data_IF_665289129854
#
_entry.id   IF_665289129854
#
_cell.length_a   1.000
_cell.length_b   1.000
_cell.length_c   1.000
_cell.angle_alpha   90.00
_cell.angle_beta   90.00
_cell.angle_gamma   90.00
#
_symmetry.space_group_name_H-M   'P 1'
#
loop_
_entity.id
_entity.type
_entity.pdbx_description
1 polymer ?
#
# COMPACT_ATOMS: atom_id res chain seq x y z
N UNK A 1 3.75 12.97 -36.52
CA UNK A 1 3.91 12.82 -35.06
C UNK A 1 5.60 12.85 -34.74
N UNK A 2 6.22 13.64 -34.12
CA UNK A 2 7.72 14.25 -33.71
C UNK A 2 7.62 12.72 -33.19
N UNK A 3 9.45 12.55 -33.53
CA UNK A 3 10.10 11.45 -33.40
C UNK A 3 10.36 11.00 -31.81
N UNK A 4 10.27 11.65 -30.97
CA UNK A 4 9.96 12.16 -29.35
C UNK A 4 8.33 11.10 -29.23
N UNK A 5 7.37 11.75 -29.61
CA UNK A 5 6.40 10.94 -29.26
C UNK A 5 6.53 9.61 -29.59
N UNK A 6 7.06 9.43 -30.51
CA UNK A 6 7.05 7.86 -31.47
C UNK A 6 7.68 7.15 -29.91
N UNK A 7 8.95 7.54 -29.48
CA UNK A 7 9.91 6.97 -28.68
C UNK A 7 9.27 7.12 -27.21
N UNK A 8 8.54 7.38 -27.09
CA UNK A 8 7.77 8.21 -25.87
C UNK A 8 6.63 6.85 -26.10
N UNK A 9 5.76 6.86 -26.66
CA UNK A 9 4.93 5.84 -26.92
C UNK A 9 5.39 4.42 -27.29
N UNK A 10 6.08 3.88 -27.78
CA UNK A 10 6.91 2.67 -28.22
C UNK A 10 8.21 2.64 -26.74
N UNK A 11 7.88 3.32 -25.44
CA UNK A 11 8.99 2.80 -24.45
C UNK A 11 10.67 2.65 -25.10
N UNK A 12 10.62 3.38 -26.10
CA UNK A 12 12.27 3.20 -26.58
C UNK A 12 13.35 4.11 -26.49
N UNK A 13 12.97 4.96 -25.80
CA UNK A 13 13.80 6.18 -24.85
C UNK A 13 13.69 6.77 -23.90
N UNK A 14 13.12 5.75 -23.08
CA UNK A 14 12.80 7.02 -21.32
C UNK A 14 14.20 6.15 -20.63
N UNK A 15 15.52 6.82 -21.17
CA UNK A 15 16.59 6.15 -20.50
C UNK A 15 16.35 6.71 -19.47
N UNK A 16 17.36 6.39 -18.36
CA UNK A 16 17.70 6.25 -16.82
C UNK A 16 18.03 7.61 -16.73
N UNK A 17 17.58 8.56 -16.30
CA UNK A 17 18.43 9.73 -15.88
C UNK A 17 18.14 10.93 -16.61
N UNK A 18 16.96 11.18 -17.43
CA UNK A 18 16.99 12.37 -18.26
C UNK A 18 16.08 13.15 -17.11
N UNK A 19 16.93 14.62 -17.69
CA UNK A 19 16.80 16.07 -16.87
C UNK A 19 15.86 16.59 -17.06
N UNK A 20 15.39 16.79 -15.52
CA UNK A 20 13.74 18.01 -16.00
C UNK A 20 14.20 18.78 -16.49
N UNK A 21 12.79 19.52 -16.94
CA UNK A 21 12.90 20.84 -17.39
C UNK A 21 13.66 21.88 -16.34
N UNK A 22 13.08 21.29 -14.91
CA UNK A 22 13.92 22.36 -13.34
C UNK A 22 15.49 22.10 -13.80
N UNK A 23 15.98 21.29 -14.77
CA UNK A 23 17.46 21.00 -14.89
C UNK A 23 17.94 20.26 -13.71
N UNK A 24 17.06 19.48 -13.06
CA UNK A 24 17.06 18.43 -11.84
C UNK A 24 17.06 17.05 -12.71
N UNK A 25 18.19 16.08 -12.37
CA UNK A 25 18.15 14.53 -12.77
C UNK A 25 17.53 13.86 -12.06
N UNK A 26 16.42 12.99 -12.62
CA UNK A 26 15.74 12.49 -11.75
C UNK A 26 15.76 10.75 -12.33
N UNK A 27 15.95 10.17 -11.41
CA UNK A 27 16.01 8.59 -11.50
C UNK A 27 15.27 7.86 -10.11
N UNK A 28 15.29 6.87 -10.33
CA UNK A 28 14.22 5.67 -9.08
C UNK A 28 15.35 6.12 -8.10
N UNK A 29 16.88 6.39 -7.80
CA UNK A 29 17.62 6.53 -6.57
C UNK A 29 17.07 7.86 -6.13
N UNK A 30 16.98 8.88 -7.03
CA UNK A 30 16.88 10.42 -6.57
C UNK A 30 16.33 10.93 -6.56
N UNK A 31 14.78 10.07 -6.71
CA UNK A 31 13.46 10.31 -6.10
C UNK A 31 12.88 9.71 -5.24
N UNK A 32 13.31 8.61 -4.63
CA UNK A 32 13.11 8.42 -3.08
C UNK A 32 13.60 9.61 -2.52
N UNK A 33 14.81 10.23 -2.77
CA UNK A 33 14.91 11.28 -1.89
C UNK A 33 13.87 12.35 -1.62
N UNK A 34 12.66 12.76 -2.49
CA UNK A 34 11.78 12.67 -2.54
C UNK A 34 10.79 12.33 -1.33
N UNK A 35 10.77 13.15 0.25
CA UNK A 35 10.20 12.44 1.21
C UNK A 35 8.72 12.01 1.11
N UNK A 36 7.76 12.56 0.16
CA UNK A 36 6.35 11.93 -0.48
C UNK A 36 6.58 10.61 -1.28
N UNK A 37 7.21 10.97 -2.22
CA UNK A 37 7.24 9.63 -3.01
C UNK A 37 8.06 8.34 -2.29
N UNK A 38 9.37 8.58 -1.40
CA UNK A 38 9.66 7.66 -0.45
C UNK A 38 8.48 6.62 0.61
N UNK A 39 7.20 7.77 1.23
CA UNK A 39 5.92 7.52 2.01
C UNK A 39 5.38 7.01 1.09
N UNK A 40 5.28 6.91 0.09
CA UNK A 40 3.81 6.49 -0.80
C UNK A 40 4.31 4.97 -0.78
N UNK A 41 5.66 4.87 -1.70
CA UNK A 41 6.05 3.82 -2.14
C UNK A 41 6.38 2.80 -0.88
N UNK A 42 6.82 3.48 -0.13
CA UNK A 42 6.75 2.44 1.65
C UNK A 42 5.16 2.23 1.98
N UNK A 43 4.46 2.80 1.54
CA UNK A 43 2.67 2.24 2.41
C UNK A 43 2.15 1.89 1.47
N UNK A 44 2.69 1.73 -0.05
CA UNK A 44 2.10 0.80 -0.74
C UNK A 44 2.48 -0.74 -0.78
N UNK A 45 4.13 -1.10 -0.08
CA UNK A 45 5.04 -1.43 -0.90
C UNK A 45 4.44 -2.87 0.35
N UNK A 46 4.97 -2.03 1.99
CA UNK A 46 4.48 -2.54 3.13
C UNK A 46 2.63 -3.52 3.68
N UNK A 47 1.97 -2.54 2.84
CA UNK A 47 0.51 -2.68 2.47
C UNK A 47 0.46 -4.02 1.61
N UNK A 48 0.87 -4.28 0.84
CA UNK A 48 0.81 -5.64 0.11
C UNK A 48 1.71 -6.88 0.37
N UNK A 49 2.80 -6.29 0.92
CA UNK A 49 3.69 -7.43 1.75
C UNK A 49 2.63 -7.74 3.22
N UNK A 50 2.32 -7.02 3.87
CA UNK A 50 1.57 -7.91 5.08
C UNK A 50 0.49 -8.44 4.77
N UNK A 51 0.22 -8.43 3.62
CA UNK A 51 -1.34 -9.10 3.25
C UNK A 51 -1.02 -10.81 3.10
N UNK A 52 -1.74 -11.72 3.83
CA UNK A 52 -1.54 -13.08 3.74
C UNK A 52 -1.97 -13.04 2.42
N UNK A 53 -1.14 -14.27 1.60
CA UNK A 53 -1.33 -14.76 0.73
C UNK A 53 -1.76 -16.03 0.08
N UNK A 54 -2.71 -17.11 0.64
CA UNK A 54 -3.00 -18.24 0.62
C UNK A 54 -3.21 -18.94 -0.73
N UNK A 55 -2.75 -20.18 -0.73
CA UNK A 55 -3.31 -20.86 -2.60
C UNK A 55 -4.68 -21.48 -2.21
N UNK A 56 -5.63 -21.53 -3.03
CA UNK A 56 -7.17 -22.35 -2.87
C UNK A 56 -6.82 -23.07 -4.27
N UNK A 57 -7.70 -24.18 -4.21
CA UNK A 57 -8.10 -25.56 -4.85
C UNK A 57 -9.68 -24.58 -4.86
N UNK A 58 -9.76 -24.73 -6.55
CA UNK A 58 -11.18 -24.37 -7.54
C UNK A 58 -11.94 -26.00 -6.27
N UNK A 59 -13.43 -25.56 -6.27
CA UNK A 59 -14.82 -26.48 -6.21
C UNK A 59 -15.35 -26.58 -6.87
N UNK A 60 -16.16 -27.27 -7.24
CA UNK A 60 -17.62 -27.41 -8.08
C UNK A 60 -17.93 -26.23 -7.35
N UNK A 61 -18.48 -25.97 -6.09
CA UNK A 61 -19.23 -24.43 -5.81
C UNK A 61 -18.31 -24.52 -4.28
N UNK A 62 -17.44 -22.82 -4.54
CA UNK A 62 -16.41 -22.17 -3.94
C UNK A 62 -14.78 -22.71 -4.29
N UNK A 63 -14.20 -22.56 -2.52
CA UNK A 63 -12.98 -23.10 -2.99
C UNK A 63 -12.34 -23.10 -1.77
N UNK A 64 -11.30 -24.40 -1.96
CA UNK A 64 -10.13 -24.58 -0.56
C UNK A 64 -9.06 -24.24 -0.57
N UNK A 65 -8.91 -23.97 0.99
CA UNK A 65 -7.37 -23.23 1.42
C UNK A 65 -6.70 -24.38 1.37
N UNK A 66 -5.35 -24.39 0.26
CA UNK A 66 -4.64 -25.73 -0.04
C UNK A 66 -3.46 -25.58 0.97
N UNK A 67 -2.68 -25.87 1.70
CA UNK A 67 -1.00 -25.79 2.32
C UNK A 67 -0.52 -27.05 1.96
N UNK A 68 -0.75 -27.90 1.60
CA UNK A 68 0.08 -28.84 1.34
C UNK A 68 0.72 -28.65 -0.53
N UNK A 69 0.82 -27.93 -1.02
CA UNK A 69 1.22 -27.44 -2.33
C UNK A 69 2.22 -26.99 -2.19
N UNK A 70 3.30 -27.35 -2.73
CA UNK A 70 4.61 -26.85 -2.84
C UNK A 70 4.69 -25.06 -2.65
N UNK A 71 4.42 -24.71 -3.90
CA UNK A 71 3.94 -23.22 -4.31
C UNK A 71 3.71 -22.32 -2.71
N UNK A 72 2.67 -23.28 -1.67
CA UNK A 72 2.06 -22.29 -1.03
C UNK A 72 3.19 -21.82 0.09
N UNK A 73 4.06 -22.66 0.49
CA UNK A 73 5.38 -22.31 1.55
C UNK A 73 6.31 -21.40 0.77
N UNK A 74 6.70 -21.31 -0.63
CA UNK A 74 7.14 -20.62 -1.51
C UNK A 74 6.82 -18.83 -1.47
N UNK A 75 4.82 -19.01 -1.53
CA UNK A 75 4.55 -17.91 -1.41
C UNK A 75 4.00 -16.70 0.15
N UNK A 76 3.92 -18.11 0.66
CA UNK A 76 3.43 -17.51 2.47
C UNK A 76 4.33 -17.64 3.60
N UNK A 77 5.64 -18.77 3.57
CA UNK A 77 6.63 -18.66 4.13
C UNK A 77 8.04 -18.06 4.07
N UNK A 78 8.62 -18.41 2.71
CA UNK A 78 9.84 -18.54 2.62
C UNK A 78 10.43 -18.26 0.81
N UNK A 79 10.25 -17.71 0.20
CA UNK A 79 10.54 -17.59 -1.40
C UNK A 79 11.85 -18.33 -1.39
N UNK A 80 12.87 -18.06 -0.95
CA UNK A 80 14.29 -18.26 -1.03
C UNK A 80 14.68 -18.66 0.63
N UNK A 81 16.13 -18.96 1.10
CA UNK A 81 16.86 -18.98 2.10
C UNK A 81 16.86 -17.89 3.19
N UNK A 82 16.82 -16.89 1.86
CA UNK A 82 17.72 -15.86 2.75
C UNK A 82 16.06 -14.48 2.68
N UNK A 83 14.73 -14.71 2.49
CA UNK A 83 14.26 -14.07 2.63
C UNK A 83 12.88 -14.10 2.83
N UNK A 84 12.46 -13.16 3.91
CA UNK A 84 10.89 -14.02 4.34
C UNK A 84 9.62 -13.30 3.20
N UNK A 85 8.46 -14.13 3.19
CA UNK A 85 7.94 -13.92 2.19
C UNK A 85 7.21 -12.49 1.79
N UNK A 86 7.27 -11.40 3.26
CA UNK A 86 7.07 -10.45 3.44
C UNK A 86 8.33 -9.12 2.59
N UNK A 87 9.68 -9.51 3.02
CA UNK A 87 10.87 -9.11 2.05
C UNK A 87 10.80 -9.21 0.82
N UNK A 88 10.38 -10.62 0.32
CA UNK A 88 9.92 -10.69 -1.21
C UNK A 88 9.14 -9.93 -1.88
N UNK A 89 7.73 -9.78 -1.47
CA UNK A 89 6.96 -8.89 -1.87
C UNK A 89 7.37 -7.66 -1.75
N UNK A 90 7.87 -7.26 -0.79
CA UNK A 90 8.14 -5.34 -0.20
C UNK A 90 8.89 -5.33 -1.11
N UNK A 91 10.21 -6.06 -1.62
CA UNK A 91 10.87 -5.64 -2.38
C UNK A 91 10.60 -5.63 -4.04
N UNK A 92 9.79 -6.53 -4.00
CA UNK A 92 8.79 -6.43 -5.89
C UNK A 92 7.86 -5.23 -5.94
N UNK A 93 7.68 -5.28 -5.21
CA UNK A 93 6.18 -3.96 -5.22
C UNK A 93 7.01 -2.96 -5.48
N UNK A 94 8.41 -2.53 -4.27
CA UNK A 94 9.07 -1.23 -4.67
C UNK A 94 9.50 -1.47 -5.67
N UNK A 95 9.70 -2.87 -6.52
CA UNK A 95 10.42 -2.12 -7.68
C UNK A 95 9.72 -1.99 -8.85
N UNK A 96 7.92 -2.49 -8.75
CA UNK A 96 6.79 -2.55 -9.72
C UNK A 96 6.89 -0.70 -9.61
N UNK A 97 6.64 -0.04 -8.25
CA UNK A 97 6.24 1.41 -8.23
C UNK A 97 7.25 2.72 -8.56
N UNK A 98 8.82 1.89 -8.54
CA UNK A 98 9.85 2.46 -8.76
C UNK A 98 9.82 2.71 -10.79
N UNK A 99 10.19 1.10 -11.12
CA UNK A 99 10.52 1.14 -12.42
C UNK A 99 9.58 0.72 -13.46
N UNK A 100 8.25 0.56 -12.60
CA UNK A 100 7.23 -0.27 -13.01
C UNK A 100 6.96 -1.69 -13.63
N UNK A 101 8.31 -2.60 -13.60
CA UNK A 101 8.31 -3.76 -13.40
C UNK A 101 8.63 -4.38 -12.43
N UNK A 102 8.77 -5.50 -11.95
CA UNK A 102 9.11 -6.47 -10.95
C UNK A 102 9.42 -7.71 -11.68
N UNK A 103 10.91 -8.56 -11.14
CA UNK A 103 11.76 -9.39 -11.89
C UNK A 103 12.02 -10.43 -10.79
N UNK A 104 11.92 -11.37 -11.03
CA UNK A 104 12.44 -12.80 -10.15
C UNK A 104 12.67 -13.75 -10.86
N UNK A 105 13.85 -14.43 -10.93
CA UNK A 105 14.26 -15.77 -11.43
C UNK A 105 13.39 -16.91 -10.81
N UNK A 106 13.30 -17.95 -11.80
CA UNK A 106 12.37 -19.26 -10.68
C UNK A 106 13.20 -20.26 -10.88
N UNK A 107 13.81 -20.96 -9.56
CA UNK A 107 14.45 -21.91 -9.48
C UNK A 107 13.12 -22.94 -9.58
N UNK A 108 13.31 -24.58 -10.42
CA UNK A 108 12.59 -25.04 -10.36
C UNK A 108 13.17 -26.78 -9.88
N UNK A 109 12.69 -27.56 -9.92
CA UNK A 109 13.35 -29.18 -10.16
C UNK A 109 12.92 -29.81 -11.20
N UNK A 110 13.18 -30.94 -11.50
CA UNK A 110 12.80 -32.08 -12.70
C UNK A 110 11.44 -31.70 -12.90
N UNK A 111 10.89 -31.83 -11.84
CA UNK A 111 9.75 -31.90 -12.47
C UNK A 111 8.68 -30.68 -13.13
N UNK A 112 9.78 -29.55 -12.57
CA UNK A 112 9.00 -28.42 -13.23
C UNK A 112 8.33 -27.72 -11.78
N UNK A 113 8.45 -28.20 -10.72
CA UNK A 113 7.73 -27.63 -9.66
C UNK A 113 8.32 -26.35 -9.60
N UNK A 114 7.96 -25.10 -8.68
CA UNK A 114 9.19 -24.07 -8.52
C UNK A 114 9.82 -24.18 -6.74
N UNK A 115 10.70 -24.11 -7.09
CA UNK A 115 11.40 -24.44 -5.60
C UNK A 115 12.37 -23.32 -5.06
N UNK A 116 12.32 -22.03 -5.74
CA UNK A 116 12.97 -20.63 -5.06
C UNK A 116 12.55 -19.91 -6.51
N UNK A 117 12.34 -18.72 -5.71
CA UNK A 117 12.78 -17.54 -6.25
C UNK A 117 13.19 -16.22 -5.58
N UNK A 118 14.30 -15.77 -6.71
CA UNK A 118 15.32 -14.39 -6.56
C UNK A 118 14.79 -13.49 -7.19
N UNK A 119 14.57 -12.16 -6.04
CA UNK A 119 14.97 -10.80 -7.31
C UNK A 119 15.92 -10.75 -8.14
N UNK A 120 15.31 -10.21 -9.23
CA UNK A 120 16.34 -9.60 -9.90
C UNK A 120 16.19 -7.89 -9.77
N UNK A 121 17.05 -7.16 -10.15
CA UNK A 121 16.92 -5.74 -10.29
C UNK A 121 16.74 -5.13 -11.65
N UNK A 122 15.78 -4.46 -11.57
CA UNK A 122 14.95 -3.95 -12.96
C UNK A 122 16.05 -2.87 -13.58
N UNK A 123 16.80 -2.24 -13.02
CA UNK A 123 17.65 -1.76 -13.70
C UNK A 123 18.78 -2.75 -14.73
N UNK A 124 18.85 -3.91 -14.26
CA UNK A 124 19.58 -4.40 -14.99
C UNK A 124 19.03 -5.63 -16.38
N UNK A 125 17.52 -4.86 -16.58
CA UNK A 125 16.55 -6.13 -16.93
C UNK A 125 15.96 -5.47 -18.04
N UNK A 126 16.40 -5.97 -19.39
CA UNK A 126 16.58 -5.93 -20.80
C UNK A 126 15.03 -6.90 -21.24
N UNK A 127 14.01 -6.42 -21.92
CA UNK A 127 13.33 -7.39 -22.70
C UNK A 127 13.56 -7.37 -23.82
N UNK A 128 13.71 -8.53 -24.78
CA UNK A 128 14.38 -8.39 -26.23
C UNK A 128 12.79 -9.54 -26.80
N UNK A 129 12.82 -9.47 -28.17
CA UNK A 129 11.89 -10.44 -28.47
C UNK A 129 13.10 -11.03 -29.87
N UNK A 130 13.48 -12.32 -29.55
CA UNK A 130 13.93 -12.99 -30.17
C UNK A 130 13.58 -13.19 -31.62
N UNK A 131 14.35 -12.80 -32.92
CA UNK A 131 14.07 -12.51 -34.21
C UNK A 131 13.26 -13.24 -34.94
N UNK A 132 14.11 -14.64 -34.69
CA UNK A 132 13.99 -15.86 -35.35
C UNK A 132 12.19 -16.86 -34.71
N UNK A 133 12.41 -16.42 -33.60
CA UNK A 133 11.14 -17.19 -32.71
C UNK A 133 9.99 -16.43 -32.56
N UNK A 134 10.05 -15.21 -32.37
CA UNK A 134 9.13 -14.22 -31.93
C UNK A 134 8.89 -14.23 -29.71
N UNK A 135 9.60 -15.07 -29.67
CA UNK A 135 9.42 -15.75 -28.17
C UNK A 135 10.33 -13.79 -27.62
N UNK A 136 9.66 -14.20 -25.94
CA UNK A 136 10.10 -13.20 -24.99
C UNK A 136 11.36 -13.85 -24.83
N UNK A 137 12.11 -12.70 -24.60
CA UNK A 137 14.05 -13.58 -23.71
C UNK A 137 14.24 -12.37 -22.79
N UNK A 138 14.78 -12.52 -21.61
CA UNK A 138 15.04 -11.95 -20.62
C UNK A 138 16.24 -11.64 -20.60
N UNK A 139 17.05 -10.07 -21.22
CA UNK A 139 18.52 -10.23 -20.91
C UNK A 139 18.92 -9.86 -19.25
N UNK A 140 19.46 -10.00 -18.53
CA UNK A 140 19.86 -9.91 -17.79
C UNK A 140 21.48 -9.02 -17.22
N UNK A 141 21.73 -8.06 -17.18
CA UNK A 141 23.32 -7.66 -17.06
C UNK A 141 23.67 -7.46 -15.60
N UNK A 142 24.60 -7.88 -15.23
CA UNK A 142 24.88 -7.58 -14.07
C UNK A 142 26.50 -7.85 -13.70
N UNK A 143 27.18 -6.21 -13.69
CA UNK A 143 28.41 -6.09 -13.73
C UNK A 143 28.78 -6.02 -15.02
N UNK A 144 29.75 -7.00 -15.52
CA UNK A 144 29.92 -7.38 -16.61
C UNK A 144 29.38 -8.60 -17.42
N UNK A 145 28.59 -9.31 -16.60
CA UNK A 145 27.88 -10.54 -17.33
C UNK A 145 26.41 -10.46 -17.42
N UNK A 146 26.28 -10.93 -19.12
CA UNK A 146 25.16 -10.33 -19.25
C UNK A 146 24.50 -11.99 -19.38
N UNK A 147 23.34 -12.82 -19.00
CA UNK A 147 22.58 -13.69 -18.50
C UNK A 147 21.15 -13.63 -19.30
N UNK A 148 21.09 -14.54 -20.33
CA UNK A 148 19.88 -14.31 -20.80
C UNK A 148 18.95 -15.56 -20.41
N UNK A 149 17.53 -15.16 -20.38
CA UNK A 149 16.62 -16.10 -19.46
C UNK A 149 15.47 -16.21 -20.87
N UNK A 150 14.86 -17.44 -20.52
CA UNK A 150 13.47 -17.58 -21.40
C UNK A 150 12.45 -17.52 -20.53
N UNK A 151 10.91 -16.82 -21.23
CA UNK A 151 9.64 -16.19 -20.24
C UNK A 151 9.96 -17.34 -19.14
N UNK A 152 9.50 -18.69 -19.06
CA UNK A 152 9.58 -19.59 -18.19
C UNK A 152 10.52 -19.42 -16.63
N UNK A 153 11.47 -18.96 -17.08
CA UNK A 153 12.52 -18.55 -16.01
C UNK A 153 12.20 -17.08 -15.16
N UNK A 154 11.82 -16.62 -15.72
CA UNK A 154 11.36 -15.34 -15.05
C UNK A 154 10.04 -14.95 -14.52
N UNK A 155 9.73 -14.96 -13.33
CA UNK A 155 8.48 -14.50 -12.58
C UNK A 155 8.55 -12.98 -12.47
N UNK A 156 7.65 -12.35 -13.96
CA UNK A 156 7.67 -10.99 -14.35
C UNK A 156 6.23 -9.97 -14.08
N UNK A 157 6.42 -9.42 -13.39
CA UNK A 157 5.07 -8.37 -13.02
C UNK A 157 5.04 -7.48 -13.72
N UNK A 158 4.20 -6.97 -14.77
CA UNK A 158 4.44 -5.89 -15.56
C UNK A 158 3.79 -5.07 -14.57
N UNK A 159 3.62 -3.64 -14.25
CA UNK A 159 2.60 -2.14 -13.81
C UNK A 159 1.71 -1.65 -15.49
N UNK A 160 1.83 -0.77 -15.14
CA UNK A 160 0.59 -0.20 -16.48
C UNK A 160 1.77 0.06 -17.40
N UNK A 161 1.13 -0.33 -18.85
CA UNK A 161 2.05 -1.54 -19.88
C UNK A 161 0.80 -0.41 -21.06
N UNK A 162 1.65 -0.31 -22.34
CA UNK A 162 1.35 0.61 -23.96
C UNK A 162 1.29 -1.00 -24.37
N UNK A 163 2.05 -2.03 -24.43
CA UNK A 163 2.25 -3.25 -25.10
C UNK A 163 1.74 -4.55 -24.64
N UNK A 164 1.22 -4.70 -23.15
CA UNK A 164 0.90 -6.12 -22.11
C UNK A 164 1.69 -6.44 -21.56
N UNK A 165 3.24 -6.10 -21.96
CA UNK A 165 4.53 -6.69 -21.45
C UNK A 165 5.19 -5.75 -20.86
N UNK A 166 5.92 -4.91 -20.85
CA UNK A 166 7.17 -3.96 -20.38
C UNK A 166 6.03 -2.65 -19.28
N UNK A 167 6.12 -2.87 -18.42
CA UNK A 167 5.30 -1.79 -17.30
C UNK A 167 5.91 -0.77 -17.86
N UNK A 168 5.74 0.56 -17.30
CA UNK A 168 6.13 2.04 -17.78
C UNK A 168 6.72 2.06 -16.61
N UNK A 169 7.40 2.74 -16.32
CA UNK A 169 8.30 3.17 -14.55
C UNK A 169 7.47 4.48 -14.44
N UNK A 170 6.61 4.76 -13.13
CA UNK A 170 6.04 5.68 -12.76
C UNK A 170 7.16 6.98 -12.28
N UNK A 171 7.77 6.41 -12.09
CA UNK A 171 9.23 7.71 -11.81
C UNK A 171 9.75 8.68 -13.46
N UNK A 172 9.29 7.85 -14.03
CA UNK A 172 10.12 8.50 -15.22
C UNK A 172 8.70 8.88 -15.99
N UNK A 173 7.26 8.37 -15.74
CA UNK A 173 6.25 9.21 -16.29
C UNK A 173 6.35 10.81 -15.50
N UNK A 174 6.34 10.43 -14.49
CA UNK A 174 6.23 11.38 -13.11
C UNK A 174 7.61 12.86 -13.27
N UNK A 175 8.17 12.53 -13.64
CA UNK A 175 9.60 12.80 -14.06
C UNK A 175 9.53 14.64 -13.45
N UNK A 176 9.07 15.29 -14.34
CA UNK A 176 8.71 16.58 -14.03
C UNK A 176 8.64 17.39 -12.63
N UNK A 177 6.99 16.76 -12.24
CA UNK A 177 6.74 17.08 -10.73
C UNK A 177 7.54 16.42 -9.83
N UNK A 178 8.97 14.98 -10.19
CA UNK A 178 9.60 14.98 -8.95
C UNK A 178 10.66 15.79 -9.06
N UNK A 179 11.12 16.20 -10.76
CA UNK A 179 12.30 17.50 -10.84
C UNK A 179 11.85 18.37 -9.92
N UNK A 180 10.38 18.87 -9.94
CA UNK A 180 10.27 20.42 -9.29
C UNK A 180 10.32 20.17 -8.23
N UNK A 181 10.13 19.19 -7.46
CA UNK A 181 10.23 19.01 -6.14
C UNK A 181 11.28 18.88 -5.59
N UNK A 182 12.04 18.14 -6.03
CA UNK A 182 14.00 18.06 -5.83
C UNK A 182 14.31 19.55 -5.62
N UNK A 183 13.95 20.44 -7.17
CA UNK A 183 14.34 21.69 -7.30
C UNK A 183 14.07 23.00 -6.22
N UNK A 184 12.41 22.15 -5.37
CA UNK A 184 12.09 23.12 -4.41
C UNK A 184 13.31 22.94 -3.19
N UNK A 185 12.76 21.66 -2.74
CA UNK A 185 13.68 21.52 -1.49
C UNK A 185 15.40 21.69 -1.89
N UNK A 186 16.12 21.94 -2.93
CA UNK A 186 17.57 22.43 -2.97
C UNK A 186 17.20 24.07 -3.00
N UNK A 187 16.12 24.03 -3.58
CA UNK A 187 16.40 26.09 -3.54
C UNK A 187 16.03 26.28 -1.94
N UNK A 188 14.78 25.42 -1.70
CA UNK A 188 14.61 25.95 0.18
C UNK A 188 15.93 25.53 0.90
N UNK A 189 16.87 24.69 1.16
CA UNK A 189 17.95 24.73 1.13
C UNK A 189 18.64 25.48 1.12
N UNK A 190 19.23 25.67 -0.05
CA UNK A 190 20.20 27.15 -0.25
C UNK A 190 19.76 28.24 0.46
N UNK A 191 18.48 28.50 0.01
CA UNK A 191 18.12 29.70 0.84
C UNK A 191 18.62 29.94 2.34
N UNK A 192 17.51 28.91 2.95
CA UNK A 192 17.84 28.74 4.15
C UNK A 192 19.20 28.53 5.06
N UNK A 193 20.41 28.03 3.71
CA UNK A 193 21.48 27.70 4.39
C UNK A 193 22.54 29.08 4.46
N UNK A 194 21.81 30.09 3.40
CA UNK A 194 22.60 31.34 3.42
C UNK A 194 22.09 31.91 4.16
N UNK A 195 21.26 31.97 5.31
CA UNK A 195 20.45 33.10 6.50
C UNK A 195 19.56 33.59 5.84
N UNK A 196 18.71 33.07 5.14
CA UNK A 196 16.87 33.62 4.33
C UNK A 196 17.50 34.75 3.75
N UNK A 197 18.62 34.89 3.39
CA UNK A 197 19.37 36.57 2.79
C UNK A 197 18.84 36.35 1.32
N UNK A 198 17.93 37.08 0.39
CA UNK A 198 17.84 37.17 -1.12
C UNK A 198 19.31 37.61 -1.16
N UNK A 199 20.20 37.43 -2.42
CA UNK A 199 21.19 38.00 -3.43
C UNK A 199 20.81 39.43 -3.23
N UNK A 200 21.75 40.47 -2.94
CA UNK A 200 22.18 41.58 -3.28
C UNK A 200 23.02 42.25 -4.00
N UNK A 201 23.11 43.11 -4.26
CA UNK A 201 24.02 44.19 -4.79
C UNK A 201 24.67 44.62 -3.45
N UNK A 202 26.23 44.94 -3.58
CA UNK A 202 26.79 45.62 -2.63
C UNK A 202 27.16 46.98 -3.56
N UNK A 203 26.66 48.03 -3.46
CA UNK A 203 27.17 49.56 -3.86
C UNK A 203 28.27 50.00 -2.88
N UNK A 204 29.19 50.68 -4.30
CA UNK A 204 30.03 51.29 -3.72
C UNK A 204 30.52 52.83 -4.17
N UNK A 205 30.17 54.53 -3.89
CA UNK A 205 30.28 55.25 -4.49
C UNK A 205 31.44 55.59 -5.35
N UNK A 206 32.57 54.71 -5.17
CA UNK A 206 33.84 54.37 -5.75
C UNK A 206 34.35 53.79 -6.45
N UNK A 207 35.14 53.55 -6.90
CA UNK A 207 35.89 52.25 -7.81
C UNK A 207 36.44 51.50 -6.31
N UNK A 208 35.66 50.11 -6.88
CA UNK A 208 36.49 49.16 -5.79
C UNK A 208 37.85 48.25 -6.74
N UNK A 209 38.95 48.79 -5.61
CA UNK A 209 40.24 47.95 -6.58
C UNK A 209 39.97 46.46 -6.70
N UNK A 210 39.48 46.08 -5.84
CA UNK A 210 39.49 44.32 -5.57
C UNK A 210 37.79 43.89 -5.51
N UNK A 211 36.91 44.12 -6.25
CA UNK A 211 35.61 43.51 -5.96
C UNK A 211 35.93 42.20 -5.32
N UNK A 212 36.70 40.70 -5.67
CA UNK A 212 36.72 39.71 -5.45
C UNK A 212 37.02 39.14 -4.23
N UNK A 213 38.14 40.37 -3.47
CA UNK A 213 38.51 40.65 -1.95
C UNK A 213 37.39 40.70 -1.12
N UNK A 214 36.32 41.92 -1.38
CA UNK A 214 35.24 42.54 -1.22
C UNK A 214 34.29 41.26 -0.70
N UNK A 215 33.84 40.65 -2.01
CA UNK A 215 32.77 39.91 -2.30
C UNK A 215 33.00 38.83 -1.06
N UNK A 216 34.65 38.33 -0.99
CA UNK A 216 35.04 36.90 0.14
C UNK A 216 34.39 37.10 1.23
N UNK A 217 35.52 38.32 2.14
CA UNK A 217 34.90 39.19 2.74
C UNK A 217 33.52 39.30 3.59
N UNK A 218 32.64 39.69 2.72
CA UNK A 218 31.50 39.61 2.65
C UNK A 218 31.05 38.24 2.80
N UNK A 219 31.03 37.60 2.09
CA UNK A 219 30.10 36.05 2.35
C UNK A 219 30.88 35.09 4.08
N UNK A 220 32.44 35.34 4.10
CA UNK A 220 32.92 35.16 5.28
C UNK A 220 32.60 35.14 6.25
N UNK A 221 31.79 36.58 6.26
CA UNK A 221 31.01 37.42 7.90
C UNK A 221 29.66 36.94 7.85
N UNK A 222 29.15 37.12 6.66
CA UNK A 222 27.68 37.06 6.57
C UNK A 222 26.66 35.64 6.09
N UNK A 223 27.77 34.99 5.18
CA UNK A 223 27.05 33.69 4.51
C UNK A 223 26.90 32.52 5.88
N UNK A 224 26.19 31.79 5.86
CA UNK A 224 25.50 30.55 6.77
C UNK A 224 24.45 30.67 7.37
N UNK A 225 24.07 29.74 7.56
CA UNK A 225 22.83 29.68 9.28
C UNK A 225 23.34 30.69 10.34
N UNK A 226 24.81 30.24 10.92
CA UNK A 226 25.10 30.86 12.23
C UNK A 226 25.43 32.43 11.74
N UNK A 227 25.55 33.30 10.78
CA UNK A 227 25.41 34.29 10.83
C UNK A 227 24.13 35.37 10.46
N UNK A 228 22.91 34.25 10.44
CA UNK A 228 21.59 34.79 10.14
C UNK A 228 21.23 36.21 10.73
N UNK A 229 21.91 36.37 11.76
CA UNK A 229 21.25 37.61 12.36
C UNK A 229 22.53 38.87 12.61
N UNK A 230 23.38 38.44 11.93
CA UNK A 230 24.64 39.74 12.00
C UNK A 230 24.32 41.26 11.72
N UNK A 231 24.62 42.18 12.05
CA UNK A 231 24.37 43.27 12.01
C UNK A 231 25.47 43.34 10.76
N UNK A 232 24.97 43.67 9.47
CA UNK A 232 26.20 44.42 8.71
C UNK A 232 26.68 45.63 8.73
N UNK A 233 27.60 46.35 9.31
CA UNK A 233 28.05 48.05 9.12
C UNK A 233 29.03 47.77 7.82
N UNK A 234 28.41 49.26 6.85
CA UNK A 234 28.50 49.51 5.72
C UNK A 234 30.07 50.49 6.02
N UNK A 235 31.29 50.67 5.60
CA UNK A 235 31.92 51.82 5.55
C UNK A 235 31.79 52.22 3.95
N UNK A 236 32.79 53.55 4.26
CA UNK A 236 32.83 54.11 3.02
C UNK A 236 31.38 54.74 1.93
N UNK A 237 30.29 54.65 2.87
CA UNK A 237 28.94 54.97 1.83
C UNK A 237 28.47 54.12 1.28
N UNK A 238 29.15 52.67 1.34
CA UNK A 238 28.21 51.59 0.42
C UNK A 238 27.10 51.65 0.96
N UNK A 239 25.89 51.04 0.01
CA UNK A 239 24.79 50.74 0.29
C UNK A 239 24.46 49.20 -0.16
N UNK A 240 23.85 48.41 0.43
CA UNK A 240 23.27 47.08 -0.24
C UNK A 240 21.57 47.05 -0.42
N UNK A 241 21.58 46.36 -1.78
CA UNK A 241 20.27 46.52 -2.24
C UNK A 241 19.73 45.25 -2.76
N UNK A 242 18.98 45.04 -1.91
CA UNK A 242 18.05 43.37 -1.59
C UNK A 242 17.91 43.19 -3.61
N UNK A 243 18.30 42.12 -4.56
CA UNK A 243 18.14 41.65 -5.43
C UNK A 243 17.25 40.17 -4.91
N UNK A 244 16.22 40.52 -5.33
CA UNK A 244 15.19 39.23 -5.40
C UNK A 244 13.57 39.58 -4.95
N UNK A 245 12.56 38.40 -5.48
CA UNK A 245 11.46 38.97 -4.92
C UNK A 245 11.64 37.89 -3.49
N UNK A 246 11.69 38.46 -2.46
CA UNK A 246 11.70 37.30 -1.54
C UNK A 246 10.46 36.46 -1.67
N UNK A 247 10.31 35.10 -1.83
CA UNK A 247 9.45 34.24 -1.99
C UNK A 247 8.54 34.34 -0.74
N UNK A 248 7.66 35.01 -0.61
CA UNK A 248 6.48 35.07 0.06
C UNK A 248 6.69 33.63 0.90
N UNK A 249 6.54 33.26 2.12
CA UNK A 249 7.02 32.03 3.13
C UNK A 249 5.57 31.60 2.50
N UNK A 250 4.62 32.06 2.69
CA UNK A 250 3.28 31.38 2.40
C UNK A 250 3.63 30.64 1.06
N UNK A 251 3.60 30.95 -0.12
CA UNK A 251 3.55 30.46 -1.43
C UNK A 251 4.55 29.31 -1.61
N UNK A 252 5.76 29.30 -0.62
CA UNK A 252 6.97 28.37 -0.75
C UNK A 252 6.18 27.27 -0.19
N UNK A 253 5.67 27.76 0.98
CA UNK A 253 4.68 26.39 1.83
C UNK A 253 3.57 25.36 0.93
N UNK A 254 2.82 26.56 0.40
CA UNK A 254 1.97 26.28 -0.78
C UNK A 254 2.23 25.51 -1.38
N UNK A 255 3.41 26.02 -2.50
CA UNK A 255 4.35 24.99 -3.40
C UNK A 255 4.53 23.36 -2.65
N UNK A 256 5.34 23.51 -1.74
CA UNK A 256 5.41 22.41 -1.17
C UNK A 256 4.23 21.21 -0.84
N UNK A 257 3.49 21.83 -0.85
CA UNK A 257 1.83 21.17 0.13
C UNK A 257 1.23 20.76 -1.65
N UNK A 258 1.10 21.39 -2.64
CA UNK A 258 1.05 21.43 -3.57
C UNK A 258 1.62 19.94 -4.43
N UNK A 259 3.01 19.88 -4.46
CA UNK A 259 3.71 18.79 -4.82
C UNK A 259 3.66 17.84 -3.93
N UNK A 260 3.70 17.84 -2.67
CA UNK A 260 2.94 16.31 -2.11
C UNK A 260 1.48 16.01 -2.24
N UNK A 261 0.39 16.56 -2.63
CA UNK A 261 -0.58 16.35 -3.16
C UNK A 261 -0.35 16.33 -4.96
N UNK A 262 0.33 16.45 -5.50
CA UNK A 262 0.92 15.69 -7.17
C UNK A 262 1.39 14.49 -6.86
N UNK A 263 2.16 13.81 -6.22
CA UNK A 263 3.28 13.20 -5.52
C UNK A 263 1.99 11.82 -5.10
N UNK A 264 1.25 12.09 -4.12
CA UNK A 264 0.09 11.06 -3.71
C UNK A 264 -1.22 10.69 -4.65
N UNK A 265 -1.06 12.01 -5.87
CA UNK A 265 -2.01 11.80 -7.08
C UNK A 265 -1.46 10.36 -7.89
N UNK A 266 0.05 10.69 -8.37
CA UNK A 266 0.71 9.79 -9.11
C UNK A 266 0.94 8.72 -8.59
N UNK A 267 1.19 8.33 -7.33
CA UNK A 267 0.86 6.62 -7.03
C UNK A 267 -0.82 6.50 -5.81
N UNK A 268 -1.93 7.31 -6.41
CA UNK A 268 -2.99 7.32 -5.83
C UNK A 268 -2.95 6.72 -4.07
N UNK A 269 -2.29 7.60 -3.46
CA UNK A 269 -1.95 7.45 -2.13
C UNK A 269 -2.67 8.62 -1.25
N UNK A 270 -3.86 7.99 -0.64
CA UNK A 270 -4.27 9.23 0.23
C UNK A 270 -3.53 10.39 0.89
N UNK A 271 -3.36 11.75 1.57
CA UNK A 271 -2.67 12.14 1.74
C UNK A 271 -2.45 12.02 3.26
N UNK A 272 -3.42 11.62 3.83
CA UNK A 272 -3.38 11.29 5.47
C UNK A 272 -2.32 10.24 5.75
N UNK A 273 -2.19 9.20 4.93
CA UNK A 273 -1.49 7.79 5.20
C UNK A 273 0.39 8.49 4.83
N UNK A 274 0.25 9.81 4.10
CA UNK A 274 1.68 10.39 4.14
C UNK A 274 2.16 11.34 5.01
N UNK A 275 1.05 11.48 6.02
CA UNK A 275 1.50 12.53 7.05
C UNK A 275 0.77 13.92 6.91
N UNK A 276 -0.09 14.21 5.87
CA UNK A 276 -0.78 15.57 5.28
C UNK A 276 -2.46 15.24 6.42
N UNK A 277 -3.01 15.75 7.34
CA UNK A 277 -3.57 15.45 7.98
C UNK A 277 -4.45 17.27 7.74
N UNK A 278 -4.29 17.81 6.68
CA UNK A 278 -4.99 19.41 7.11
C UNK A 278 -6.39 19.52 6.67
N UNK A 279 -6.90 18.23 5.85
CA UNK A 279 -8.15 18.73 5.65
C UNK A 279 -8.37 17.10 6.07
N UNK A 280 -8.14 16.28 7.19
CA UNK A 280 -8.30 14.82 7.64
C UNK A 280 -9.87 15.05 8.33
N UNK A 281 -10.90 14.95 8.28
CA UNK A 281 -11.94 14.62 8.97
C UNK A 281 -11.94 12.65 9.46
N UNK A 282 -12.64 12.98 10.57
CA UNK A 282 -12.73 10.92 11.28
C UNK A 282 -13.59 10.52 9.82
N UNK A 283 -14.61 11.18 9.41
CA UNK A 283 -15.23 10.31 8.69
C UNK A 283 -14.73 10.37 7.15
N UNK A 284 -14.08 11.37 6.72
CA UNK A 284 -13.09 11.13 5.65
C UNK A 284 -11.99 10.50 5.65
N UNK A 285 -11.80 10.13 6.61
CA UNK A 285 -10.58 9.43 6.86
C UNK A 285 -10.81 7.63 6.68
N UNK A 286 -11.90 7.16 7.29
CA UNK A 286 -12.50 6.29 7.02
C UNK A 286 -12.81 5.56 5.65
N UNK A 287 -13.48 6.62 4.88
CA UNK A 287 -13.84 6.60 3.47
C UNK A 287 -12.28 6.51 2.60
N UNK A 288 -11.83 7.36 2.97
CA UNK A 288 -10.19 7.22 2.31
C UNK A 288 -9.41 6.00 2.23
N UNK A 289 -9.96 5.43 3.32
CA UNK A 289 -9.07 4.17 3.40
C UNK A 289 -9.94 2.71 2.89
N UNK A 290 -11.16 2.52 2.71
CA UNK A 290 -11.86 2.45 1.83
C UNK A 290 -11.49 2.12 0.41
N UNK A 291 -11.74 3.70 0.05
CA UNK A 291 -10.67 4.10 -1.71
C UNK A 291 -9.64 3.79 -1.92
N UNK A 292 -8.53 3.65 -0.41
CA UNK A 292 -6.77 2.80 -0.86
C UNK A 292 -7.08 1.74 -1.27
N UNK A 293 -7.96 0.93 -0.34
CA UNK A 293 -7.45 -0.80 -0.54
C UNK A 293 -8.66 -0.77 -1.72
N UNK A 294 -9.69 -0.23 -2.42
CA UNK A 294 -10.34 -0.64 -3.41
C UNK A 294 -9.41 -0.29 -4.85
N UNK A 295 -9.02 1.17 -4.89
CA UNK A 295 -8.79 1.56 -6.06
C UNK A 295 -6.98 1.65 -6.46
N UNK A 296 -6.34 1.78 -5.60
CA UNK A 296 -4.81 1.37 -5.45
C UNK A 296 -4.61 -0.12 -4.84
N UNK A 297 -4.81 -0.29 -3.61
CA UNK A 297 -4.20 -1.96 -3.81
C UNK A 297 -5.06 -2.78 -4.34
N UNK A 298 -6.24 -3.04 -4.38
CA UNK A 298 -6.59 -4.04 -5.51
C UNK A 298 -6.32 -4.28 -6.72
N UNK A 299 -6.00 -3.43 -7.60
CA UNK A 299 -5.28 -3.30 -8.87
C UNK A 299 -3.64 -4.17 -8.73
N UNK A 300 -3.45 -3.48 -7.62
CA UNK A 300 -1.84 -4.38 -7.68
C UNK A 300 -2.13 -5.90 -7.25
N UNK A 301 -3.05 -6.45 -6.31
CA UNK A 301 -3.34 -7.53 -5.72
C UNK A 301 -3.42 -8.45 -7.16
N UNK A 302 -4.07 -7.98 -7.87
CA UNK A 302 -4.78 -7.99 -9.33
C UNK A 302 -3.66 -9.26 -10.11
N UNK A 303 -2.80 -7.88 -10.27
CA UNK A 303 -1.91 -8.37 -11.44
C UNK A 303 -0.96 -9.54 -10.51
N UNK A 304 -0.39 -9.42 -9.00
CA UNK A 304 0.05 -9.94 -8.99
C UNK A 304 -0.21 -11.74 -8.65
N UNK A 305 -1.49 -11.89 -8.34
CA UNK A 305 -2.66 -13.16 -8.29
C UNK A 305 -2.56 -13.40 -9.77
N UNK A 306 -2.86 -12.63 -10.95
CA UNK A 306 -2.81 -13.36 -12.40
C UNK A 306 -1.03 -13.62 -12.91
N UNK A 307 -0.20 -13.07 -12.22
CA UNK A 307 1.28 -13.45 -12.42
C UNK A 307 1.76 -14.51 -12.03
N UNK A 308 1.04 -14.86 -11.09
CA UNK A 308 1.63 -15.76 -10.00
C UNK A 308 1.06 -17.21 -10.74
N UNK A 309 -0.10 -16.73 -11.13
CA UNK A 309 -0.95 -18.26 -12.10
C UNK A 309 0.03 -18.34 -13.30
N UNK A 310 -0.26 -17.27 -14.07
CA UNK A 310 0.91 -17.26 -15.41
C UNK A 310 2.03 -17.95 -15.38
N UNK A 311 3.00 -17.51 -14.64
CA UNK A 311 4.11 -18.10 -14.15
C UNK A 311 5.15 -18.94 -12.99
N UNK A 312 3.76 -18.86 -12.10
CA UNK A 312 4.63 -20.21 -11.09
C UNK A 312 3.90 -21.51 -11.22
N UNK A 313 2.58 -21.50 -11.85
CA UNK A 313 1.86 -22.62 -11.63
C UNK A 313 1.97 -23.26 -12.87
N UNK A 314 2.24 -24.95 -12.78
CA UNK A 314 1.93 -26.07 -14.30
C UNK A 314 0.82 -25.42 -15.12
N UNK A 315 0.87 -25.46 -16.37
CA UNK A 315 -0.25 -25.41 -17.23
C UNK A 315 -1.56 -26.51 -16.85
N UNK A 316 -1.64 -27.05 -16.33
CA UNK A 316 -2.88 -28.48 -15.78
C UNK A 316 -2.72 -27.68 -14.33
N UNK A 317 -2.20 -27.08 -13.45
CA UNK A 317 -2.75 -26.93 -12.35
C UNK A 317 -3.16 -25.65 -12.12
N UNK A 318 -2.91 -24.51 -13.42
CA UNK A 318 -3.56 -23.32 -13.47
C UNK A 318 -5.40 -23.35 -13.50
N UNK A 319 -5.85 -24.36 -14.33
CA UNK A 319 -7.19 -24.90 -14.18
C UNK A 319 -8.14 -24.55 -12.24
N UNK A 320 -7.25 -25.47 -11.56
CA UNK A 320 -7.37 -26.34 -10.17
C UNK A 320 -6.84 -25.39 -9.39
N UNK A 321 -5.84 -24.27 -9.10
CA UNK A 321 -5.03 -23.52 -8.07
C UNK A 321 -5.39 -22.04 -8.39
N UNK A 322 -5.44 -21.10 -7.56
CA UNK A 322 -5.11 -19.81 -7.57
C UNK A 322 -5.35 -19.57 -6.20
N UNK A 323 -3.69 -18.36 -6.35
CA UNK A 323 -3.38 -17.80 -5.40
C UNK A 323 -4.78 -16.70 -4.64
N UNK A 324 -5.09 -15.87 -3.92
CA UNK A 324 -5.68 -14.70 -3.59
C UNK A 324 -5.46 -14.05 -2.04
N UNK A 325 -4.75 -12.86 -2.20
CA UNK A 325 -5.01 -11.99 -1.13
C UNK A 325 -6.10 -12.09 -0.80
N UNK A 326 -5.88 -12.07 0.82
CA UNK A 326 -6.93 -12.02 1.86
C UNK A 326 -6.53 -10.31 2.30
N UNK A 327 -7.85 -9.28 1.77
CA UNK A 327 -7.84 -7.91 2.27
C UNK A 327 -8.68 -7.74 3.10
N UNK A 328 -9.25 -8.42 4.03
CA UNK A 328 -10.14 -8.70 5.11
C UNK A 328 -9.90 -7.89 6.08
N UNK A 329 -8.60 -8.36 6.63
CA UNK A 329 -7.88 -7.16 7.67
C UNK A 329 -7.96 -5.69 7.60
N UNK A 330 -7.69 -5.27 5.81
CA UNK A 330 -7.65 -3.93 5.49
C UNK A 330 -8.86 -3.05 5.96
N UNK A 331 -9.99 -4.03 5.04
CA UNK A 331 -11.16 -3.42 5.35
C UNK A 331 -12.21 -3.81 6.57
N UNK A 332 -11.50 -4.52 7.75
CA UNK A 332 -12.08 -4.16 8.61
C UNK A 332 -11.71 -3.29 9.86
N UNK A 333 -12.80 -1.97 9.94
CA UNK A 333 -13.49 -0.83 10.72
C UNK A 333 -13.07 -1.52 12.12
N UNK A 334 -13.44 -0.69 12.64
CA UNK A 334 -13.03 -0.05 14.54
C UNK A 334 -13.66 -1.81 14.70
N UNK A 335 -13.09 -1.98 15.96
CA UNK A 335 -13.39 -3.70 16.79
C UNK A 335 -14.95 -3.45 16.65
N UNK A 336 -15.81 -2.21 17.15
CA UNK A 336 -17.31 -2.51 17.57
C UNK A 336 -18.17 -2.86 15.84
N UNK A 337 -17.58 -2.20 14.85
CA UNK A 337 -17.63 -2.16 13.44
C UNK A 337 -18.06 -4.27 12.86
N UNK A 338 -16.88 -4.35 13.57
CA UNK A 338 -15.84 -5.92 13.42
C UNK A 338 -17.18 -6.79 13.80
N UNK A 339 -17.43 -6.48 15.47
CA UNK A 339 -18.17 -8.04 16.12
C UNK A 339 -19.64 -7.45 15.53
N UNK A 340 -20.10 -6.40 15.37
CA UNK A 340 -21.04 -6.13 14.48
C UNK A 340 -21.61 -6.86 13.38
N UNK A 341 -20.81 -6.85 12.63
CA UNK A 341 -20.62 -7.90 11.12
C UNK A 341 -20.64 -9.30 11.30
N UNK A 342 -19.57 -9.73 12.47
CA UNK A 342 -19.67 -11.01 12.86
C UNK A 342 -20.84 -11.63 13.85
N UNK A 343 -21.93 -10.73 14.91
CA UNK A 343 -22.96 -10.85 15.24
C UNK A 343 -24.12 -11.68 14.44
N UNK A 344 -24.27 -10.22 12.83
CA UNK A 344 -24.92 -10.43 12.01
C UNK A 344 -24.36 -11.75 11.29
N UNK A 345 -23.51 -11.80 10.91
CA UNK A 345 -23.04 -13.82 9.53
C UNK A 345 -23.53 -14.39 11.31
N UNK A 346 -22.99 -14.42 11.99
CA UNK A 346 -23.46 -15.98 12.61
C UNK A 346 -25.17 -15.74 13.15
N UNK A 347 -25.67 -14.62 13.20
CA UNK A 347 -27.42 -14.77 13.25
C UNK A 347 -27.85 -15.08 12.25
N UNK A 348 -27.24 -15.20 10.80
CA UNK A 348 -27.89 -15.69 9.42
C UNK A 348 -27.38 -16.69 9.14
N UNK A 349 -26.35 -17.51 9.63
CA UNK A 349 -26.17 -19.21 9.60
C UNK A 349 -24.80 -18.78 8.41
N UNK A 350 -23.81 -17.45 8.29
CA UNK A 350 -23.19 -17.35 7.21
C UNK A 350 -21.89 -17.85 8.23
N UNK A 351 -21.42 -17.81 9.60
CA UNK A 351 -20.28 -17.91 10.03
C UNK A 351 -20.92 -19.00 11.37
N UNK A 352 -19.35 -20.01 11.50
CA UNK A 352 -19.88 -20.64 12.49
C UNK A 352 -18.87 -19.97 13.40
N UNK A 353 -18.78 -20.60 15.28
CA UNK A 353 -18.09 -19.80 15.75
C UNK A 353 -16.85 -19.74 15.59
N UNK A 354 -16.28 -21.36 15.04
CA UNK A 354 -14.83 -21.52 14.73
C UNK A 354 -14.58 -20.61 13.29
N UNK A 355 -15.27 -20.32 12.75
CA UNK A 355 -14.91 -19.38 11.59
C UNK A 355 -14.46 -17.84 12.17
N UNK A 356 -15.58 -17.66 13.25
CA UNK A 356 -15.14 -16.03 13.81
C UNK A 356 -13.49 -16.19 14.32
N UNK A 357 -13.47 -17.36 14.95
CA UNK A 357 -12.42 -17.38 15.97
C UNK A 357 -11.06 -17.82 15.20
N UNK A 358 -11.14 -18.08 13.94
CA UNK A 358 -10.32 -18.02 12.89
C UNK A 358 -9.93 -17.17 12.32
N UNK A 359 -10.78 -16.19 12.11
CA UNK A 359 -10.90 -15.01 11.45
C UNK A 359 -10.36 -13.79 12.76
N UNK A 360 -10.25 -14.10 14.27
CA UNK A 360 -9.45 -13.63 15.25
C UNK A 360 -8.20 -14.20 15.77
N UNK A 361 -7.32 -15.29 14.88
CA UNK A 361 -6.66 -15.85 15.61
C UNK A 361 -6.53 -16.39 16.39
N UNK A 362 -8.01 -17.03 16.91
CA UNK A 362 -7.99 -17.54 18.55
C UNK A 362 -8.42 -19.34 18.26
N UNK A 363 -8.01 -19.70 19.30
CA UNK A 363 -7.92 -21.82 19.01
C UNK A 363 -9.37 -21.65 19.06
N UNK A 364 -9.68 -23.26 18.08
CA UNK A 364 -10.87 -23.63 17.79
C UNK A 364 -11.42 -23.56 19.12
N UNK A 365 -12.92 -24.15 19.14
CA UNK A 365 -14.09 -24.58 20.01
C UNK A 365 -13.81 -25.82 19.34
N UNK A 366 -13.55 -27.52 20.01
CA UNK A 366 -14.35 -28.68 19.63
C UNK A 366 -15.21 -28.51 19.36
N UNK A 367 -15.64 -29.68 18.17
CA UNK A 367 -16.47 -29.98 17.35
C UNK A 367 -17.83 -30.30 18.13
N UNK A 368 -17.50 -31.20 19.59
CA UNK A 368 -18.78 -31.82 20.19
C UNK A 368 -19.11 -30.60 21.09
N UNK A 369 -18.50 -29.27 21.24
CA UNK A 369 -19.25 -28.73 22.13
C UNK A 369 -19.83 -27.23 21.13
N UNK A 370 -19.71 -27.85 19.68
CA UNK A 370 -20.88 -27.02 18.79
C UNK A 370 -20.15 -25.96 17.79
N UNK A 371 -18.49 -25.86 18.09
CA UNK A 371 -17.96 -24.92 17.32
C UNK A 371 -18.09 -24.48 15.82
N UNK A 372 -18.37 -25.56 14.97
CA UNK A 372 -18.25 -25.86 13.71
C UNK A 372 -20.20 -25.64 13.38
N UNK A 373 -20.86 -25.30 14.18
CA UNK A 373 -22.24 -25.30 14.00
C UNK A 373 -22.74 -23.73 13.70
N UNK A 374 -23.96 -23.78 12.25
CA UNK A 374 -23.90 -22.65 12.14
C UNK A 374 -25.55 -22.55 12.36
N UNK A 375 -25.57 -21.52 13.13
CA UNK A 375 -27.17 -21.03 13.79
C UNK A 375 -27.68 -20.05 12.60
N UNK A 376 -29.16 -20.47 12.98
CA UNK A 376 -29.69 -19.29 11.73
C UNK A 376 -30.96 -19.11 12.88
N UNK A 377 -31.97 -17.97 12.66
CA UNK A 377 -32.81 -17.63 13.16
C UNK A 377 -34.07 -18.43 13.00
N UNK A 378 -34.92 -18.55 13.54
CA UNK A 378 -35.84 -20.19 13.67
C UNK A 378 -37.20 -19.02 13.22
N UNK A 379 -37.17 -17.71 13.31
CA UNK A 379 -38.11 -16.70 13.07
C UNK A 379 -38.49 -16.81 11.42
N UNK A 380 -37.32 -17.20 10.56
CA UNK A 380 -37.64 -16.95 9.10
C UNK A 380 -38.26 -17.56 8.30
N UNK A 381 -38.69 -17.60 7.79
CA UNK A 381 -39.74 -18.59 6.74
C UNK A 381 -39.02 -18.49 5.38
N UNK A 382 -38.70 -19.75 4.82
CA UNK A 382 -38.52 -19.59 3.36
C UNK A 382 -39.47 -18.44 2.78
N UNK A 383 -39.12 -17.77 1.78
CA UNK A 383 -39.67 -17.04 1.05
C UNK A 383 -40.77 -17.58 0.21
N UNK A 384 -40.80 -18.44 -0.09
CA UNK A 384 -41.87 -19.88 -0.51
C UNK A 384 -43.45 -19.94 0.15
N UNK A 385 -42.97 -19.76 1.53
CA UNK A 385 -43.97 -19.94 2.60
C UNK A 385 -44.39 -18.52 2.62
N UNK A 386 -43.62 -17.37 2.59
CA UNK A 386 -44.15 -16.48 2.72
C UNK A 386 -45.92 -15.88 2.05
N UNK A 387 -46.81 -15.84 3.29
CA UNK A 387 -47.94 -15.14 1.99
C UNK A 387 -48.88 -16.56 2.50
N UNK A 388 -48.20 -17.54 2.27
CA UNK A 388 -49.41 -18.61 2.74
C UNK A 388 -50.18 -18.67 4.17
N UNK A 389 -51.01 -18.80 4.21
CA UNK A 389 -52.09 -18.56 5.42
C UNK A 389 -51.68 -20.29 5.63
N UNK A 390 -50.81 -20.82 6.58
CA UNK A 390 -50.77 -21.90 7.28
C UNK A 390 -52.60 -22.43 7.43
N UNK A 391 -53.35 -23.00 6.29
CA UNK A 391 -54.11 -23.61 6.63
C UNK A 391 -53.42 -25.44 7.06
N UNK A 392 -53.89 -25.59 8.40
CA UNK A 392 -52.95 -26.87 8.86
C UNK A 392 -51.68 -26.83 9.21
N UNK A 393 -51.72 -25.60 10.47
CA UNK A 393 -50.44 -25.66 11.31
C UNK A 393 -50.30 -26.87 12.49
N UNK A 394 -50.00 -27.99 12.89
CA UNK A 394 -49.71 -28.24 13.94
C UNK A 394 -48.32 -27.36 14.80
N UNK A 395 -48.24 -27.05 15.54
CA UNK A 395 -47.68 -25.88 16.57
C UNK A 395 -46.41 -26.82 17.02
N UNK A 396 -45.52 -27.01 16.28
CA UNK A 396 -44.35 -27.92 16.80
C UNK A 396 -43.41 -26.89 18.40
N UNK A 397 -44.46 -26.32 18.92
CA UNK A 397 -44.03 -25.82 20.00
C UNK A 397 -45.06 -26.28 21.30
N UNK A 398 -45.83 -27.09 21.11
CA UNK A 398 -46.90 -27.87 22.38
C UNK A 398 -45.52 -28.84 23.27
N UNK A 399 -45.20 -29.29 23.39
CA UNK A 399 -44.07 -30.33 24.03
C UNK A 399 -43.16 -30.02 25.24
N UNK A 400 -43.90 -28.69 25.55
CA UNK A 400 -42.91 -27.94 26.61
C UNK A 400 -43.87 -27.49 27.33
N UNK A 401 -44.83 -27.83 27.52
CA UNK A 401 -45.99 -26.80 28.47
C UNK A 401 -47.61 -28.15 29.60
N UNK A 402 -46.49 -30.08 29.26
CA UNK A 402 -47.44 -30.80 29.86
C UNK A 402 -46.63 -31.28 31.07
N UNK A 403 -45.52 -30.91 31.35
CA UNK A 403 -44.77 -31.51 32.60
C UNK A 403 -45.08 -30.60 34.17
N UNK A 404 -45.34 -29.40 33.63
CA UNK A 404 -45.50 -28.14 34.70
C UNK A 404 -46.95 -28.13 35.62
N UNK A 405 -47.71 -29.09 35.61
CA UNK A 405 -48.96 -28.89 35.84
C UNK A 405 -49.51 -30.15 36.75
N UNK A 406 -48.87 -30.53 37.73
CA UNK A 406 -49.40 -31.82 38.32
C UNK A 406 -48.27 -31.40 40.01
N UNK A 407 -48.35 -30.63 40.49
CA UNK A 407 -48.14 -30.96 41.96
C UNK A 407 -48.07 -28.84 42.56
N UNK A 408 -49.38 -28.86 43.27
CA UNK A 408 -48.89 -27.99 44.17
C UNK A 408 -50.49 -27.86 44.57
N UNK A 409 -51.73 -28.66 45.17
CA UNK A 409 -52.16 -28.55 46.33
C UNK A 409 -51.48 -28.65 47.96
N UNK A 410 -52.20 -27.82 48.80
CA UNK A 410 -52.11 -27.59 50.26
C UNK A 410 -50.71 -27.27 50.92
N UNK A 411 -51.18 -26.22 51.73
CA UNK A 411 -50.64 -25.52 52.31
C UNK A 411 -50.29 -24.29 53.11
N UNK A 412 -51.42 -23.66 53.94
CA UNK A 412 -51.86 -22.77 54.32
C UNK A 412 -50.94 -22.54 55.16
N UNK A 413 -50.78 -20.77 55.63
CA UNK A 413 -50.46 -19.53 57.06
C UNK A 413 -49.70 -19.19 57.66
N UNK A 414 -49.31 -18.00 57.57
CA UNK A 414 -48.76 -17.13 58.62
C UNK A 414 -47.34 -16.30 58.12
N UNK A 415 -47.22 -15.69 57.80
CA UNK A 415 -47.60 -13.88 58.67
C UNK A 415 -46.33 -13.38 58.90
N UNK A 416 -46.36 -12.14 59.10
CA UNK A 416 -45.23 -11.35 59.75
C UNK A 416 -44.35 -10.42 59.60
N UNK A 417 -44.57 -9.42 58.98
CA UNK A 417 -43.72 -8.03 59.24
C UNK A 417 -41.91 -7.54 59.61
N UNK A 418 -41.54 -7.05 59.45
CA UNK A 418 -41.15 -5.52 60.00
C UNK A 418 -39.63 -5.74 58.94
N UNK A 419 -39.44 -4.92 58.43
CA UNK A 419 -38.27 -3.90 58.51
C UNK A 419 -37.32 -3.33 57.65
N UNK A 420 -37.29 -2.30 57.52
CA UNK A 420 -36.41 -1.15 57.11
C UNK A 420 -35.22 -1.03 57.24
N UNK A 421 -34.76 -0.34 56.42
CA UNK A 421 -32.95 0.57 55.94
C UNK A 421 -32.40 -0.75 55.72
N UNK A 422 -31.40 0.30 54.39
CA UNK A 422 -31.17 1.57 54.37
C UNK A 422 -29.65 1.42 55.01
N UNK A 423 -28.93 1.49 53.25
CA UNK A 423 -27.64 2.44 53.83
C UNK A 423 -26.53 2.45 52.42
N UNK A 424 -26.71 3.12 52.04
CA UNK A 424 -25.65 4.20 50.92
C UNK A 424 -24.67 3.57 51.21
N UNK A 425 -23.57 3.93 50.67
CA UNK A 425 -22.40 3.97 49.89
C UNK A 425 -21.35 3.19 48.96
N UNK A 426 -20.82 3.52 47.85
CA UNK A 426 -19.96 4.45 47.72
C UNK A 426 -18.75 4.06 46.93
N UNK A 427 -18.42 3.74 45.59
CA UNK A 427 -16.86 4.27 45.72
C UNK A 427 -17.12 3.83 43.80
#
# INVERSE_FOLDING_TARGET
>A
MSGRLKAFLLGEDISPGMVSTAGIRVNEETALRVTAVYACVRVIAETVASLPLPLYRRLDRGKEKVTTHPLYSILHDMPNPEMTSFTFREVLMTQLLLWGNAYAQIVRDKRGQVLELWPLSPSGMELVRDDKTRQLVYRYTEGMKTIEYKAEQIFHIPGLSFDGVKGLSPIAVAREAIGLALATEEFGSRFFGNGARPGGILEHPGVVKDPEKLRKSWEEVYKGLQNSHKIAVLEEGMKYHEIGIPPEDAQFLETRKFQLNEICRIFRVPPHLVGDLERATFSNIEHQSIDFVVHTIRPWLVRWEQSIVKALLLPEERKLYFPRFNVDGLLRGDFKTRMEGYAIGRQNGWYSANDIRELEDMNPIPEEAGGNLYLVNGNMLPAKLAGSKAEGGENLNGQTEKQAGANNTVGEKNGINAGAQGAQRGW
#
